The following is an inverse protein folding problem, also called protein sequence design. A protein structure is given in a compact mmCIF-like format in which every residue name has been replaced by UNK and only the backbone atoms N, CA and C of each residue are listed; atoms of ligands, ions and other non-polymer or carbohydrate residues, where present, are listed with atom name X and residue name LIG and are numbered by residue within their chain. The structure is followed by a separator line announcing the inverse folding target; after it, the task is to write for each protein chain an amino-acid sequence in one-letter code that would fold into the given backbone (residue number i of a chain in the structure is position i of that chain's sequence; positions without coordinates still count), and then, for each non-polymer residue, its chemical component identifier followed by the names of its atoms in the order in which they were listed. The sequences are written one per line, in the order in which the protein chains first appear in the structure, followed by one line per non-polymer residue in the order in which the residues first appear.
data_IF_738687328459
#
_entry.id   IF_738687328459
#
_cell.length_a   1.000
_cell.length_b   1.000
_cell.length_c   1.000
_cell.angle_alpha   90.00
_cell.angle_beta   90.00
_cell.angle_gamma   90.00
#
_symmetry.space_group_name_H-M   'P 1'
#
loop_
_entity.id
_entity.type
_entity.pdbx_description
1 polymer ?
#
# COMPACT_ATOMS: atom_id res chain seq x y z
N UNK A 1 -16.99 -21.65 -4.77
CA UNK A 1 -15.95 -21.69 -3.68
C UNK A 1 -15.90 -20.44 -3.15
N UNK A 2 -16.58 -19.95 -1.75
CA UNK A 2 -15.96 -18.69 -1.38
C UNK A 2 -14.51 -18.45 -1.29
N UNK A 3 -13.85 -17.47 -1.65
CA UNK A 3 -12.58 -17.13 -1.70
C UNK A 3 -12.06 -16.87 -0.40
N UNK A 4 -11.15 -16.83 -0.07
CA UNK A 4 -10.87 -16.23 1.58
C UNK A 4 -10.12 -14.78 1.14
N UNK A 5 -10.63 -13.99 2.50
CA UNK A 5 -10.21 -12.33 1.87
C UNK A 5 -8.81 -12.41 2.00
N UNK A 6 -8.13 -11.58 1.92
CA UNK A 6 -6.26 -11.55 2.21
C UNK A 6 -6.49 -10.50 3.63
N UNK A 7 -5.73 -11.30 4.12
CA UNK A 7 -5.35 -11.11 5.61
C UNK A 7 -5.10 -9.19 5.93
N UNK A 8 -5.04 -8.53 7.12
CA UNK A 8 -4.27 -7.21 7.15
C UNK A 8 -2.59 -7.77 6.79
N UNK A 9 -1.82 -8.90 7.13
CA UNK A 9 -0.46 -9.19 6.37
C UNK A 9 -0.06 -9.38 5.59
N UNK A 10 -1.27 -9.96 4.95
CA UNK A 10 -0.96 -10.90 3.46
C UNK A 10 -1.04 -9.27 3.03
N UNK A 11 -2.38 -8.17 2.62
CA UNK A 11 -2.39 -6.93 2.38
C UNK A 11 -0.93 -6.20 2.49
N UNK A 12 -0.60 -6.41 3.36
CA UNK A 12 0.83 -5.67 4.09
C UNK A 12 2.29 -6.01 3.26
N UNK A 13 2.32 -6.97 3.00
CA UNK A 13 3.08 -8.16 2.25
C UNK A 13 2.76 -7.81 0.96
N UNK A 14 1.65 -7.82 0.01
CA UNK A 14 1.53 -6.84 -1.54
C UNK A 14 2.08 -5.34 -1.31
N UNK A 15 1.46 -4.87 -0.67
CA UNK A 15 2.02 -3.13 -0.53
C UNK A 15 4.12 -2.89 -0.52
N UNK A 16 4.33 -3.93 -0.10
CA UNK A 16 5.75 -4.01 0.61
C UNK A 16 6.53 -4.79 -1.14
N UNK A 17 5.83 -5.62 -1.57
CA UNK A 17 6.10 -6.30 -2.74
C UNK A 17 6.39 -4.85 -3.76
N UNK A 18 5.24 -4.66 -4.52
CA UNK A 18 5.32 -3.36 -4.92
C UNK A 18 6.31 -2.15 -5.17
N UNK A 19 6.35 -2.05 -3.88
CA UNK A 19 7.34 -0.48 -3.68
C UNK A 19 8.64 -1.11 -3.60
N UNK A 20 9.07 -2.31 -3.54
CA UNK A 20 10.48 -2.72 -3.36
C UNK A 20 10.46 -2.47 -5.21
N UNK A 21 9.43 -2.85 -5.97
CA UNK A 21 9.56 -3.27 -7.40
C UNK A 21 9.43 -2.22 -7.69
N UNK A 22 8.64 -1.12 -7.59
CA UNK A 22 8.36 0.23 -8.54
C UNK A 22 9.26 1.16 -7.84
N UNK A 23 10.05 1.46 -6.91
CA UNK A 23 10.41 2.55 -6.24
C UNK A 23 11.59 2.14 -5.63
N UNK A 24 11.94 1.05 -4.91
CA UNK A 24 13.11 0.52 -4.23
C UNK A 24 13.38 1.37 -3.28
N UNK A 25 11.52 1.02 -2.40
CA UNK A 25 11.62 1.18 -1.20
C UNK A 25 11.04 0.27 -0.62
N UNK A 26 11.77 -0.62 0.62
CA UNK A 26 12.32 -1.52 1.58
C UNK A 26 10.81 -1.12 3.07
N UNK A 27 11.39 -0.19 3.28
CA UNK A 27 10.53 0.98 4.62
C UNK A 27 9.23 1.44 4.37
N UNK A 28 7.63 1.02 5.02
CA UNK A 28 7.08 2.11 5.13
C UNK A 28 6.36 1.75 6.57
N UNK A 29 5.10 2.72 6.76
CA UNK A 29 4.05 2.70 7.77
C UNK A 29 2.96 2.72 7.39
N UNK A 30 1.98 2.03 7.99
CA UNK A 30 0.60 2.38 7.68
C UNK A 30 -0.07 3.15 8.01
N UNK A 31 -0.56 4.35 7.38
CA UNK A 31 -1.11 5.67 8.41
C UNK A 31 -2.46 5.11 8.33
N UNK A 32 -3.53 4.50 7.97
CA UNK A 32 -4.87 4.25 7.75
C UNK A 32 -4.95 3.08 7.00
N UNK A 33 -5.59 2.07 7.43
CA UNK A 33 -5.85 0.85 6.14
C UNK A 33 -7.77 0.96 6.85
N UNK A 34 -8.44 0.35 5.66
CA UNK A 34 -10.02 0.22 5.45
C UNK A 34 -9.97 -0.71 4.72
N UNK A 35 -10.79 -1.96 4.70
CA UNK A 35 -11.27 -3.32 4.24
C UNK A 35 -12.75 -2.93 3.98
N UNK A 36 -13.10 -2.57 2.54
CA UNK A 36 -14.62 -1.97 1.98
C UNK A 36 -15.08 -3.49 1.04
N UNK A 37 -15.78 -4.21 1.69
CA UNK A 37 -16.32 -5.15 0.62
C UNK A 37 -14.87 -6.07 0.36
N UNK A 38 -14.76 -5.90 -1.16
CA UNK A 38 -14.13 -6.59 -1.63
C UNK A 38 -12.42 -6.05 -1.58
N UNK A 39 -12.24 -5.24 -1.83
CA UNK A 39 -11.39 -4.25 -1.38
C UNK A 39 -10.41 -3.44 -0.40
N UNK A 40 -9.19 -3.67 -0.31
CA UNK A 40 -8.30 -2.66 0.71
C UNK A 40 -7.98 -1.05 0.40
N UNK A 41 -8.52 -0.08 1.13
CA UNK A 41 -8.22 1.16 0.57
C UNK A 41 -7.08 1.25 1.77
N UNK A 42 -5.43 1.57 1.38
CA UNK A 42 -4.89 2.11 2.49
C UNK A 42 -3.74 3.15 2.13
N UNK A 43 -3.54 3.56 2.96
CA UNK A 43 -2.96 4.76 3.02
C UNK A 43 -1.55 4.49 3.79
N UNK A 44 -0.55 4.76 2.95
CA UNK A 44 1.00 4.46 3.70
C UNK A 44 2.09 6.02 3.93
N UNK A 45 2.96 5.98 4.63
CA UNK A 45 3.87 7.18 4.15
C UNK A 45 5.24 6.05 4.33
N UNK A 46 6.15 6.72 4.13
CA UNK A 46 7.77 6.40 3.07
C UNK A 46 8.75 7.30 3.05
N UNK A 47 10.09 6.50 3.20
CA UNK A 47 11.09 8.07 2.83
C UNK A 47 11.45 7.77 1.53
N UNK A 48 11.56 8.73 0.62
CA UNK A 48 12.17 8.70 -0.57
C UNK A 48 13.18 9.00 -0.73
N UNK A 49 14.68 8.64 -1.30
CA UNK A 49 16.06 8.97 -1.18
C UNK A 49 16.10 10.12 -2.67
N UNK A 50 16.72 11.37 -2.93
CA UNK A 50 16.92 11.70 -3.99
C UNK A 50 18.15 11.97 -3.81
N UNK A 51 19.70 11.33 -4.04
CA UNK A 51 20.75 11.67 -3.64
C UNK A 51 20.76 11.33 -2.31
N UNK A 52 21.44 12.67 -1.81
CA UNK A 52 21.65 12.32 -0.20
C UNK A 52 20.18 12.93 0.48
N UNK A 53 19.07 13.40 -0.09
CA UNK A 53 18.50 13.93 0.69
C UNK A 53 16.84 12.64 0.65
N UNK A 54 16.53 12.53 1.93
CA UNK A 54 15.04 12.10 2.84
C UNK A 54 14.02 12.96 2.94
N UNK A 55 12.97 12.80 2.03
CA UNK A 55 11.79 13.21 2.31
C UNK A 55 10.61 12.39 2.49
N UNK A 56 9.47 12.43 3.15
CA UNK A 56 8.26 12.19 3.46
C UNK A 56 7.73 12.39 2.48
N UNK A 57 7.08 10.89 1.90
CA UNK A 57 6.49 10.72 0.92
C UNK A 57 5.19 9.73 1.57
N UNK A 58 4.18 9.92 0.66
CA UNK A 58 2.73 9.25 0.92
C UNK A 58 2.09 8.82 -0.28
N UNK A 59 1.62 7.42 -0.07
CA UNK A 59 0.80 6.89 -1.15
C UNK A 59 -0.37 5.85 -0.59
N UNK A 60 -1.07 5.94 -1.84
CA UNK A 60 -2.46 5.47 -1.62
C UNK A 60 -2.55 4.13 -2.72
N UNK A 61 -3.20 2.76 -1.91
CA UNK A 61 -3.11 1.67 -2.45
C UNK A 61 -4.82 1.40 -2.65
N UNK A 62 -5.51 1.09 -3.65
CA UNK A 62 -6.46 0.28 -3.86
C UNK A 62 -5.96 -1.27 -4.17
N UNK A 63 -6.48 -2.35 -3.04
CA UNK A 63 -5.60 -3.61 -3.18
C UNK A 63 -6.91 -4.64 -3.35
N UNK A 64 -6.93 -5.37 -4.66
CA UNK A 64 -8.37 -5.92 -4.31
C UNK A 64 -8.27 -7.43 -3.21
N UNK A 65 -9.10 -7.77 -2.47
CA UNK A 65 -8.93 -8.36 -1.21
C UNK A 65 -9.53 -9.67 -1.55
N UNK A 66 -9.55 -10.32 -2.25
CA UNK A 66 -9.81 -11.87 -2.56
C UNK A 66 -8.68 -12.04 -3.59
N UNK A 67 -7.82 -11.32 -4.49
CA UNK A 67 -6.60 -11.89 -4.97
C UNK A 67 -5.68 -10.93 -4.78
N UNK A 68 -5.40 -10.01 -3.93
CA UNK A 68 -4.35 -9.12 -3.80
C UNK A 68 -3.66 -8.38 -4.88
N UNK A 69 -4.71 -7.70 -6.22
CA UNK A 69 -3.65 -7.23 -6.88
C UNK A 69 -4.54 -6.09 -6.56
N UNK A 70 -2.65 -5.35 -6.92
CA UNK A 70 -3.26 -4.23 -6.91
C UNK A 70 -3.82 -3.30 -7.78
N UNK A 71 -5.02 -2.77 -7.65
CA UNK A 71 -5.75 -1.78 -8.60
C UNK A 71 -5.36 -0.71 -8.76
N UNK A 72 -4.85 0.47 -7.81
CA UNK A 72 -4.92 1.64 -8.04
C UNK A 72 -3.56 1.84 -6.98
N UNK A 73 -2.61 2.55 -7.58
CA UNK A 73 -1.51 3.24 -6.45
C UNK A 73 -1.22 4.70 -7.09
N UNK A 74 -1.04 5.65 -6.13
CA UNK A 74 -1.14 7.07 -6.30
C UNK A 74 -0.14 7.53 -4.98
N UNK A 75 0.89 7.68 -5.60
CA UNK A 75 1.73 8.63 -4.82
C UNK A 75 1.75 9.71 -4.49
N UNK A 76 1.70 10.14 -3.28
CA UNK A 76 1.50 11.81 -3.12
C UNK A 76 0.37 12.24 -2.44
N UNK A 77 -0.69 11.06 -2.21
CA UNK A 77 -2.11 11.24 -2.14
C UNK A 77 -2.32 10.04 -0.70
N UNK A 78 -3.42 10.53 0.38
CA UNK A 78 -3.60 9.87 1.25
C UNK A 78 -5.17 9.58 1.75
N UNK A 79 -5.37 8.69 2.24
CA UNK A 79 -7.22 9.15 2.39
C UNK A 79 -7.35 9.62 3.55
N UNK A 80 -8.40 10.42 3.85
CA UNK A 80 -8.69 11.16 4.77
C UNK A 80 -10.68 10.77 5.13
N UNK A 81 -10.34 10.22 6.49
CA UNK A 81 -11.71 9.36 6.67
C UNK A 81 -12.18 10.13 7.95
#
# INVERSE_FOLDING_TARGET
MASEKLSFEGMKKRIREHLKMALNIEEFSINSAKQDSDVWKVSIEFKEKTGAIESPATALFIIDAITGEVKEFKKGYAWTF
#
